data_IF_757820128892
#
_entry.id   IF_757820128892
#
_cell.length_a   1.000
_cell.length_b   1.000
_cell.length_c   1.000
_cell.angle_alpha   90.00
_cell.angle_beta   90.00
_cell.angle_gamma   90.00
#
_symmetry.space_group_name_H-M   'P 1'
#
loop_
_entity.id
_entity.type
_entity.pdbx_description
1 polymer ?
#
# COMPACT_ATOMS: atom_id res chain seq x y z
N UNK A 1 47.32 16.43 -13.95
CA UNK A 1 47.33 15.39 -13.52
C UNK A 1 45.40 14.71 -13.61
N UNK A 2 45.18 14.17 -14.54
CA UNK A 2 43.75 13.84 -14.76
C UNK A 2 43.32 12.77 -13.85
N UNK A 3 42.24 13.15 -13.36
CA UNK A 3 41.67 11.94 -11.98
C UNK A 3 41.19 11.00 -13.05
N UNK A 4 41.66 9.58 -12.44
CA UNK A 4 42.07 8.12 -12.92
C UNK A 4 39.85 8.10 -12.27
N UNK A 5 39.28 7.96 -13.11
CA UNK A 5 38.28 7.36 -13.52
C UNK A 5 37.45 5.91 -12.86
N UNK A 6 37.43 5.95 -11.53
CA UNK A 6 37.05 4.71 -10.75
C UNK A 6 35.87 4.31 -11.40
N UNK A 7 35.70 3.12 -11.41
CA UNK A 7 34.95 2.13 -12.02
C UNK A 7 33.97 2.27 -9.95
N UNK A 8 32.65 3.03 -9.89
CA UNK A 8 31.70 3.23 -9.08
C UNK A 8 31.51 1.49 -8.78
N UNK A 9 32.44 0.98 -8.28
CA UNK A 9 31.73 -0.47 -6.92
C UNK A 9 31.18 -0.21 -6.02
N UNK A 10 29.43 -0.06 -6.16
CA UNK A 10 28.70 -0.27 -5.00
C UNK A 10 27.94 0.87 -5.12
N UNK A 11 28.16 1.94 -5.87
CA UNK A 11 27.02 2.96 -5.47
C UNK A 11 26.33 3.33 -7.05
N UNK A 12 25.39 2.15 -7.37
CA UNK A 12 24.32 2.04 -8.35
C UNK A 12 23.31 2.73 -8.02
N UNK A 13 22.90 3.69 -8.23
CA UNK A 13 21.11 3.79 -8.19
C UNK A 13 20.59 3.48 -9.00
N UNK A 14 19.18 2.79 -8.65
CA UNK A 14 18.09 2.51 -10.09
C UNK A 14 17.88 3.91 -10.16
N UNK A 15 17.67 4.11 -11.33
CA UNK A 15 16.59 5.23 -12.49
C UNK A 15 15.55 5.06 -12.66
N UNK A 16 15.44 3.85 -12.75
CA UNK A 16 13.83 3.37 -13.45
C UNK A 16 12.80 2.94 -12.24
N UNK A 17 11.82 4.01 -12.57
CA UNK A 17 10.34 3.71 -11.85
C UNK A 17 9.48 2.23 -12.32
N UNK A 18 10.10 1.54 -12.94
CA UNK A 18 9.13 0.44 -13.99
C UNK A 18 9.24 -0.84 -12.68
N UNK A 19 10.14 -0.80 -11.86
CA UNK A 19 10.11 -1.71 -10.78
C UNK A 19 8.63 -1.70 -9.81
N UNK A 20 8.46 -0.12 -9.79
CA UNK A 20 7.03 0.26 -8.77
C UNK A 20 5.88 0.29 -10.02
N UNK A 21 5.82 0.31 -10.86
CA UNK A 21 4.79 0.47 -11.91
C UNK A 21 3.80 -1.40 -12.12
N UNK A 22 5.40 -2.18 -11.89
CA UNK A 22 4.87 -3.74 -12.36
C UNK A 22 3.45 -3.68 -11.99
N UNK A 23 2.88 -4.28 -13.00
CA UNK A 23 1.58 -4.94 -12.53
C UNK A 23 1.02 -6.01 -10.89
N UNK A 24 2.35 -7.05 -10.79
CA UNK A 24 2.39 -7.76 -9.65
C UNK A 24 2.46 -7.42 -8.58
N UNK A 25 3.01 -5.74 -8.84
CA UNK A 25 2.71 -5.02 -7.47
C UNK A 25 1.67 -3.95 -7.14
N UNK A 26 0.79 -3.86 -7.97
CA UNK A 26 -0.23 -2.61 -8.84
C UNK A 26 -1.17 -3.11 -7.14
N UNK A 27 -1.41 -1.66 -7.01
CA UNK A 27 -2.53 -1.04 -5.90
C UNK A 27 -3.87 -1.28 -6.40
N UNK A 28 -4.88 -1.19 -5.70
CA UNK A 28 -6.23 -1.63 -6.41
C UNK A 28 -6.84 0.03 -6.70
N UNK A 29 -7.04 -0.01 -7.80
CA UNK A 29 -7.21 1.33 -8.77
C UNK A 29 -8.38 1.83 -8.06
N UNK A 30 -7.99 3.56 -8.69
CA UNK A 30 -9.11 4.46 -7.64
C UNK A 30 -10.73 4.28 -8.09
N UNK A 31 -11.42 3.73 -9.14
CA UNK A 31 -12.70 3.25 -9.50
C UNK A 31 -12.74 2.03 -9.38
N UNK A 32 -12.26 1.43 -8.83
CA UNK A 32 -12.55 -0.10 -8.26
C UNK A 32 -12.84 0.14 -6.60
N UNK A 33 -11.73 1.02 -6.13
CA UNK A 33 -12.24 1.84 -4.23
C UNK A 33 -13.74 2.44 -4.70
N UNK A 34 -13.89 3.28 -5.55
CA UNK A 34 -15.06 4.18 -5.87
C UNK A 34 -16.45 3.23 -5.70
N UNK A 35 -15.99 1.78 -6.40
CA UNK A 35 -16.89 0.96 -6.11
C UNK A 35 -17.27 0.22 -4.63
N UNK A 36 -15.68 0.19 -4.12
CA UNK A 36 -16.31 -1.03 -2.83
C UNK A 36 -16.42 0.20 -1.75
N UNK A 37 -16.70 1.76 -2.02
CA UNK A 37 -17.36 2.29 -0.98
C UNK A 37 -18.91 2.76 -0.85
N UNK A 38 -19.23 1.36 -2.01
CA UNK A 38 -21.14 1.58 -1.98
C UNK A 38 -21.37 0.79 -1.04
N UNK A 39 -22.31 1.21 -0.04
CA UNK A 39 -22.41 0.60 1.30
C UNK A 39 -22.70 -1.36 1.43
N UNK A 40 -23.83 -1.83 0.00
CA UNK A 40 -23.38 -2.99 0.17
C UNK A 40 -21.88 -3.86 0.29
N UNK A 41 -21.27 -3.74 -0.26
CA UNK A 41 -20.20 -3.87 -0.59
C UNK A 41 -19.04 -3.40 0.56
N UNK A 42 -18.70 -1.90 0.63
CA UNK A 42 -18.22 -1.54 1.89
C UNK A 42 -18.96 -2.33 3.57
N UNK A 43 -20.16 -2.36 3.79
CA UNK A 43 -20.04 -4.04 4.88
C UNK A 43 -19.51 -5.09 4.57
N UNK A 44 -19.87 -5.29 3.56
CA UNK A 44 -19.16 -6.70 3.47
C UNK A 44 -17.71 -7.12 3.85
N UNK A 45 -17.05 -5.68 3.08
CA UNK A 45 -15.29 -5.59 3.38
C UNK A 45 -14.80 -5.24 4.79
N UNK A 46 -16.19 -4.43 5.70
CA UNK A 46 -15.57 -4.34 7.16
C UNK A 46 -15.91 -5.29 7.72
N UNK A 47 -16.75 -6.55 7.69
CA UNK A 47 -17.29 -7.73 8.48
C UNK A 47 -16.63 -8.51 7.78
N UNK A 48 -15.39 -8.85 7.37
CA UNK A 48 -14.62 -9.92 6.70
C UNK A 48 -14.49 -10.97 7.73
N UNK A 49 -14.60 -11.85 7.58
CA UNK A 49 -14.22 -13.55 8.44
C UNK A 49 -12.64 -13.02 8.83
N UNK A 50 -12.10 -13.64 10.10
CA UNK A 50 -10.74 -13.78 10.00
C UNK A 50 -10.02 -14.75 8.81
N UNK A 51 -9.04 -13.69 8.58
CA UNK A 51 -8.13 -15.21 7.51
C UNK A 51 -6.96 -14.94 8.00
N UNK A 52 -5.88 -15.90 8.43
CA UNK A 52 -4.45 -15.90 9.13
C UNK A 52 -4.08 -15.23 8.13
N UNK A 53 -3.92 -15.89 7.04
CA UNK A 53 -3.04 -15.32 5.63
C UNK A 53 -3.08 -13.66 5.65
N UNK A 54 -3.54 -13.21 6.02
CA UNK A 54 -3.83 -11.69 5.79
C UNK A 54 -3.00 -10.96 7.18
N UNK A 55 -2.37 -9.87 6.93
CA UNK A 55 -1.98 -9.13 8.26
C UNK A 55 -3.17 -8.79 9.24
N UNK A 56 -2.98 -8.84 10.86
CA UNK A 56 -4.03 -8.99 11.64
C UNK A 56 -5.17 -9.70 11.54
N UNK A 57 -4.97 -10.62 10.77
CA UNK A 57 -6.36 -12.00 10.79
C UNK A 57 -7.48 -10.70 9.74
N UNK A 58 -7.05 -10.47 8.92
CA UNK A 58 -8.02 -9.24 8.26
C UNK A 58 -8.93 -8.40 8.43
N UNK A 59 -9.06 -8.51 9.93
CA UNK A 59 -10.25 -7.25 11.01
C UNK A 59 -9.42 -5.73 10.84
N UNK A 60 -8.08 -5.34 11.06
CA UNK A 60 -7.99 -4.13 10.70
C UNK A 60 -7.64 -3.65 9.35
N UNK A 61 -9.13 -3.59 8.47
CA UNK A 61 -9.18 -3.62 7.25
C UNK A 61 -9.21 -1.76 6.83
N UNK A 62 -8.50 -0.84 6.06
CA UNK A 62 -8.70 0.77 5.49
C UNK A 62 -9.52 0.39 3.84
N UNK A 63 -10.39 0.63 3.72
CA UNK A 63 -11.19 0.38 2.53
C UNK A 63 -10.82 1.33 1.77
N UNK A 64 -10.69 3.23 2.05
CA UNK A 64 -10.20 4.02 1.34
C UNK A 64 -8.78 3.30 0.39
N UNK A 65 -7.90 2.68 1.43
CA UNK A 65 -6.43 2.58 1.11
C UNK A 65 -6.45 0.91 0.75
N UNK A 66 -7.63 0.29 0.90
CA UNK A 66 -7.17 -0.97 0.01
C UNK A 66 -6.21 -2.26 0.88
N UNK A 67 -6.17 -1.65 2.00
CA UNK A 67 -4.89 -2.07 2.82
C UNK A 67 -5.33 -2.56 4.19
N UNK A 68 -4.44 -3.72 4.33
CA UNK A 68 -4.75 -4.41 5.73
C UNK A 68 -3.43 -3.76 6.58
N UNK A 69 -3.68 -3.50 7.76
CA UNK A 69 -2.92 -3.26 9.19
C UNK A 69 -2.71 -4.94 10.79
N UNK A 70 -1.82 -4.83 11.36
CA UNK A 70 -1.66 -5.85 12.03
C UNK A 70 -2.53 -5.41 13.59
N UNK A 71 -2.89 -4.17 13.66
CA UNK A 71 -3.10 -3.65 14.74
C UNK A 71 -4.08 -2.34 14.52
N UNK A 72 -4.90 -2.46 15.87
CA UNK A 72 -5.98 -0.73 16.01
C UNK A 72 -5.00 0.04 16.06
N UNK A 73 -3.68 0.25 16.68
CA UNK A 73 -2.68 1.33 16.58
C UNK A 73 -2.51 2.10 15.16
N UNK A 74 -1.73 0.92 14.63
CA UNK A 74 -1.33 1.35 13.25
C UNK A 74 -2.18 1.61 12.22
N UNK A 75 -3.61 1.41 12.72
CA UNK A 75 -4.46 1.59 11.79
C UNK A 75 -4.99 3.05 12.18
N UNK A 76 -5.46 3.40 13.21
CA UNK A 76 -5.54 4.79 13.69
C UNK A 76 -4.70 5.84 13.63
N UNK A 77 -3.51 5.45 13.43
CA UNK A 77 -2.09 5.82 12.94
C UNK A 77 -2.29 6.35 11.91
N UNK A 78 -2.44 5.48 10.85
CA UNK A 78 -3.26 5.29 9.31
C UNK A 78 -3.86 6.74 9.10
N UNK A 79 -5.18 6.99 9.37
CA UNK A 79 -6.04 7.47 9.56
C UNK A 79 -5.76 9.11 10.27
N UNK A 80 -4.76 9.31 10.99
CA UNK A 80 -3.98 10.77 10.90
C UNK A 80 -2.83 11.10 9.49
N UNK A 81 -3.02 10.05 8.75
CA UNK A 81 -1.92 10.63 8.21
C UNK A 81 -1.66 10.87 6.85
N UNK A 82 -1.33 11.84 6.29
CA UNK A 82 -1.40 12.83 4.87
C UNK A 82 -1.90 11.65 3.92
N UNK A 83 -1.42 10.99 3.94
CA UNK A 83 -1.21 9.38 2.53
C UNK A 83 -2.77 9.58 2.62
N UNK A 84 -3.74 9.11 3.72
CA UNK A 84 -4.93 8.47 4.04
C UNK A 84 -5.79 9.92 3.74
N UNK A 85 -5.57 10.83 4.06
CA UNK A 85 -6.12 12.13 4.01
C UNK A 85 -6.39 12.70 2.44
N UNK A 86 -5.22 12.12 1.69
CA UNK A 86 -4.97 12.69 0.25
C UNK A 86 -5.79 11.84 -0.59
N UNK A 87 -6.59 10.37 -0.12
CA UNK A 87 -7.23 9.55 -0.93
C UNK A 87 -8.52 9.85 -1.39
#
# INVERSE_FOLDING_TARGET
MSPRNGRRTGSHRSHSLARHMKTKRRRRDLDEIHGDLRPDKAAQLLRQEPDPELPGCAQFYCLHCARYFVDLTSMKEHFRSKVHKKR
#
